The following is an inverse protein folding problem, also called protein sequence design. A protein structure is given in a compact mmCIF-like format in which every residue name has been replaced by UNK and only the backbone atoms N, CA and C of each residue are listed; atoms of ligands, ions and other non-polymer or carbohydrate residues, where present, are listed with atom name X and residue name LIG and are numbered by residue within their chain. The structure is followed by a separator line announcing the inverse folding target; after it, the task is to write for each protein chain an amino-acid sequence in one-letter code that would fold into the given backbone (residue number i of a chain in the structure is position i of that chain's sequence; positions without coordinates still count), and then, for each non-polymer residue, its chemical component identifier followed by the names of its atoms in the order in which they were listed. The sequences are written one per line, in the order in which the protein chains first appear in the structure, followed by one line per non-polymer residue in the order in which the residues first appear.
data_IF_355572839316
#
_entry.id   IF_355572839316
#
_cell.length_a   1.000
_cell.length_b   1.000
_cell.length_c   1.000
_cell.angle_alpha   90.00
_cell.angle_beta   90.00
_cell.angle_gamma   90.00
#
_symmetry.space_group_name_H-M   'P 1'
#
loop_
_entity.id
_entity.type
_entity.pdbx_description
1 polymer ?
#
# COMPACT_ATOMS: atom_id res chain seq x y z
N UNK A 1 -8.90 10.43 22.66
CA UNK A 1 -9.48 9.50 21.95
C UNK A 1 -9.39 10.10 19.98
N UNK A 2 -8.50 9.15 19.34
CA UNK A 2 -8.87 9.62 17.82
C UNK A 2 -10.02 9.78 17.02
N UNK A 3 -10.68 10.95 16.87
CA UNK A 3 -12.07 10.83 15.87
C UNK A 3 -11.65 11.20 14.60
N UNK A 4 -12.97 10.07 13.93
CA UNK A 4 -13.27 10.50 12.47
C UNK A 4 -13.89 11.20 11.71
N UNK A 5 -14.11 12.39 11.22
CA UNK A 5 -14.96 13.24 10.80
C UNK A 5 -14.81 13.25 9.49
N UNK A 6 -15.64 13.71 8.97
CA UNK A 6 -15.93 13.98 7.34
C UNK A 6 -15.52 15.25 6.99
N UNK A 7 -14.57 15.93 6.12
CA UNK A 7 -14.59 17.59 5.83
C UNK A 7 -14.42 17.26 4.08
N UNK A 8 -14.87 18.37 4.19
CA UNK A 8 -15.28 18.81 2.20
C UNK A 8 -13.83 18.84 1.72
N UNK A 9 -13.52 18.20 0.54
CA UNK A 9 -12.36 17.97 -0.39
C UNK A 9 -11.79 19.55 -0.81
N UNK A 10 -12.88 20.04 -0.75
CA UNK A 10 -12.35 21.93 -1.11
C UNK A 10 -11.78 22.63 -0.03
N UNK A 11 -12.05 22.10 1.33
CA UNK A 11 -11.59 22.86 2.63
C UNK A 11 -9.93 21.96 2.64
N UNK A 12 -9.54 21.32 2.39
CA UNK A 12 -8.59 20.52 2.67
C UNK A 12 -7.30 21.21 1.71
N UNK A 13 -6.29 21.78 2.61
CA UNK A 13 -4.88 22.27 2.11
C UNK A 13 -4.03 20.97 2.51
N UNK A 14 -2.88 20.84 0.96
CA UNK A 14 -1.99 20.30 0.69
C UNK A 14 -0.90 21.01 1.14
N UNK A 15 -0.24 20.37 2.30
CA UNK A 15 1.31 20.93 2.38
C UNK A 15 2.16 20.96 1.39
N UNK A 16 2.17 22.36 1.21
CA UNK A 16 3.18 23.43 0.03
C UNK A 16 4.70 22.64 0.22
N UNK A 17 5.19 22.26 1.54
CA UNK A 17 6.63 21.63 1.28
C UNK A 17 6.37 20.13 1.29
N UNK A 18 5.45 19.18 0.91
CA UNK A 18 5.27 17.75 0.66
C UNK A 18 6.59 17.34 0.19
N UNK A 19 7.81 16.33 0.76
CA UNK A 19 8.45 16.03 0.02
C UNK A 19 8.42 14.46 -0.96
N UNK A 20 6.99 14.07 -0.40
CA UNK A 20 6.64 12.86 -1.37
C UNK A 20 5.51 13.36 -2.63
N UNK A 21 5.97 13.32 -3.61
CA UNK A 21 5.71 13.69 -4.97
C UNK A 21 4.37 12.14 -5.45
N UNK A 22 3.55 12.59 -5.64
CA UNK A 22 2.40 11.33 -6.37
C UNK A 22 2.53 11.98 -7.90
N UNK A 23 2.62 10.92 -8.74
CA UNK A 23 2.33 10.91 -10.09
C UNK A 23 0.75 10.44 -10.62
N UNK A 24 0.49 10.49 -11.62
CA UNK A 24 -0.76 10.63 -12.13
C UNK A 24 -1.52 8.71 -11.85
N UNK A 25 -0.08 7.77 -12.21
CA UNK A 25 -0.41 6.29 -12.15
C UNK A 25 -0.69 5.91 -10.73
N UNK A 26 -0.03 6.51 -10.03
CA UNK A 26 0.27 6.06 -8.73
C UNK A 26 -1.10 7.18 -7.71
N UNK A 27 -1.49 8.12 -8.20
CA UNK A 27 -3.12 8.40 -7.60
C UNK A 27 -3.83 7.63 -8.42
N UNK A 28 -3.94 7.12 -9.56
CA UNK A 28 -5.17 6.16 -10.48
C UNK A 28 -4.93 5.17 -9.42
N UNK A 29 -4.19 4.66 -9.16
CA UNK A 29 -3.87 3.39 -8.33
C UNK A 29 -4.64 3.40 -6.98
N UNK A 30 -4.25 4.63 -6.03
CA UNK A 30 -5.40 4.54 -5.05
C UNK A 30 -6.69 5.17 -5.21
N UNK A 31 -6.76 5.26 -6.33
CA UNK A 31 -8.65 5.92 -7.20
C UNK A 31 -9.41 4.52 -6.70
N UNK A 32 -8.38 3.96 -7.84
CA UNK A 32 -8.95 2.54 -7.69
C UNK A 32 -9.14 1.65 -6.57
N UNK A 33 -8.21 1.66 -5.46
CA UNK A 33 -8.36 1.23 -4.56
C UNK A 33 -9.31 1.65 -3.70
N UNK A 34 -9.96 2.63 -3.75
CA UNK A 34 -11.07 3.85 -2.94
C UNK A 34 -12.24 3.36 -3.84
N UNK A 35 -12.29 3.13 -4.96
CA UNK A 35 -13.86 2.51 -5.67
C UNK A 35 -13.75 1.33 -4.85
N UNK A 36 -13.00 0.06 -4.94
CA UNK A 36 -13.41 -1.15 -4.62
C UNK A 36 -13.75 -1.38 -2.73
N UNK A 37 -12.12 -0.68 -2.05
CA UNK A 37 -12.74 -1.30 -0.46
C UNK A 37 -13.16 0.62 -0.01
N UNK A 38 -13.69 1.15 -0.27
CA UNK A 38 -14.12 2.29 0.23
C UNK A 38 -12.71 2.82 0.86
N UNK A 39 -13.23 3.73 1.41
CA UNK A 39 -12.37 4.31 2.60
C UNK A 39 -11.83 3.70 3.63
N UNK A 40 -10.43 3.45 3.81
CA UNK A 40 -9.50 2.71 4.70
C UNK A 40 -8.86 3.56 6.06
N UNK A 41 -8.22 4.35 5.49
CA UNK A 41 -7.30 5.41 6.10
C UNK A 41 -7.92 6.35 5.58
N UNK A 42 -8.18 7.19 6.72
CA UNK A 42 -8.33 9.07 6.30
C UNK A 42 -7.21 9.56 6.82
N UNK A 43 -7.50 10.73 6.07
CA UNK A 43 -6.51 11.94 6.15
C UNK A 43 -5.79 12.69 7.18
N UNK A 44 -5.11 12.68 7.82
CA UNK A 44 -4.82 13.37 8.93
C UNK A 44 -4.42 15.03 8.43
N UNK A 45 -4.58 15.94 9.77
CA UNK A 45 -4.97 17.04 9.64
C UNK A 45 -4.40 18.05 10.96
N UNK A 46 -3.93 19.14 10.37
CA UNK A 46 -3.43 20.00 11.66
C UNK A 46 -4.13 20.89 12.19
N UNK A 47 -5.49 20.89 12.13
CA UNK A 47 -6.66 21.28 13.27
C UNK A 47 -7.18 22.88 12.16
N UNK A 48 -6.26 23.02 11.04
CA UNK A 48 -6.94 24.14 9.99
C UNK A 48 -7.13 23.74 8.87
N UNK A 49 -7.35 22.36 8.73
CA UNK A 49 -7.27 21.88 7.40
C UNK A 49 -6.23 21.54 6.92
N UNK A 50 -5.17 22.03 7.04
CA UNK A 50 -3.57 21.71 6.94
C UNK A 50 -3.46 20.01 6.84
N UNK A 51 -3.00 19.30 5.53
CA UNK A 51 -2.61 18.04 5.56
C UNK A 51 -1.28 17.31 5.51
N UNK A 52 -1.42 17.13 6.72
CA UNK A 52 -0.41 16.17 7.77
C UNK A 52 0.48 14.90 6.31
N UNK A 53 -0.81 14.04 6.51
CA UNK A 53 -0.55 12.56 5.57
C UNK A 53 -1.74 12.36 4.97
N UNK A 54 -1.62 11.62 3.68
CA UNK A 54 -2.71 11.31 3.01
C UNK A 54 -2.93 12.24 1.32
N UNK A 55 -2.13 12.85 0.94
CA UNK A 55 -1.80 13.52 -0.12
C UNK A 55 -2.34 12.79 -1.31
N UNK A 56 -1.56 11.96 -1.45
CA UNK A 56 -2.15 11.03 -2.79
C UNK A 56 -3.58 10.58 -2.55
N UNK A 57 -4.19 10.48 -1.60
CA UNK A 57 -5.58 10.23 -1.38
C UNK A 57 -6.29 10.76 -1.42
N UNK A 58 -5.96 12.42 -1.01
CA UNK A 58 -6.49 13.22 -1.52
C UNK A 58 -6.88 13.78 -3.06
N UNK A 59 -5.79 13.82 -3.83
CA UNK A 59 -5.36 14.03 -5.15
C UNK A 59 -6.47 12.55 -5.67
N UNK A 60 -6.33 11.09 -5.55
CA UNK A 60 -7.63 10.71 -5.70
C UNK A 60 -9.03 10.50 -5.48
N UNK A 61 -9.31 11.49 -4.08
CA UNK A 61 -10.48 11.90 -4.03
C UNK A 61 -10.79 13.01 -4.90
N UNK A 62 -10.11 14.02 -5.40
CA UNK A 62 -10.08 14.99 -6.46
C UNK A 62 -10.52 14.40 -7.48
N UNK A 63 -9.78 13.20 -8.02
CA UNK A 63 -10.01 12.38 -9.20
C UNK A 63 -11.25 11.94 -9.26
N UNK A 64 -11.57 11.42 -8.61
CA UNK A 64 -12.96 10.92 -8.46
C UNK A 64 -14.49 11.56 -7.84
N UNK A 65 -14.11 12.73 -7.83
CA UNK A 65 -15.17 14.54 -7.85
C UNK A 65 -16.10 13.84 -6.40
N UNK A 66 -15.37 13.24 -5.24
CA UNK A 66 -15.70 13.66 -4.20
C UNK A 66 -15.73 14.64 -3.24
N UNK A 67 -16.88 14.92 -2.54
CA UNK A 67 -17.16 16.05 -2.31
C UNK A 67 -16.59 16.38 -0.65
N UNK A 68 -16.62 14.91 0.36
CA UNK A 68 -16.20 14.74 1.34
C UNK A 68 -14.99 13.57 1.52
N UNK A 69 -14.46 13.41 2.63
CA UNK A 69 -13.35 12.68 3.00
C UNK A 69 -13.03 12.39 4.60
N UNK A 70 -13.22 11.48 4.81
CA UNK A 70 -13.07 10.96 6.81
C UNK A 70 -11.53 11.68 6.49
N UNK A 71 -11.66 12.34 7.79
CA UNK A 71 -10.33 12.80 8.39
C UNK A 71 -10.03 12.54 9.79
N UNK A 72 -9.11 12.69 10.42
CA UNK A 72 -8.41 12.61 11.91
C UNK A 72 -7.67 14.08 11.86
N UNK A 73 -8.17 14.67 12.92
CA UNK A 73 -7.35 16.07 13.36
C UNK A 73 -6.91 15.72 14.33
N UNK A 74 -5.28 16.04 14.15
CA UNK A 74 -4.22 16.12 15.03
C UNK A 74 -3.84 17.61 15.61
N UNK A 75 -4.92 18.39 16.38
CA UNK A 75 -4.60 19.45 16.22
C UNK A 75 -3.42 19.84 17.73
N UNK A 76 -3.57 18.72 18.78
CA UNK A 76 -2.93 18.72 19.78
C UNK A 76 -1.03 18.72 19.04
N UNK A 77 -0.50 18.68 17.96
CA UNK A 77 0.55 18.32 17.93
C UNK A 77 0.97 19.94 17.59
N UNK A 78 2.56 20.09 18.44
CA UNK A 78 2.88 21.37 17.53
C UNK A 78 3.60 21.61 16.28
N UNK A 79 3.75 22.60 15.76
CA UNK A 79 4.20 23.13 14.47
C UNK A 79 5.29 22.09 14.27
N UNK A 80 6.38 21.67 15.03
CA UNK A 80 7.38 21.17 14.72
C UNK A 80 7.10 19.24 14.81
N UNK A 81 6.43 18.90 15.29
CA UNK A 81 5.47 17.58 15.69
C UNK A 81 5.16 17.81 14.18
N UNK A 82 4.36 18.04 13.64
CA UNK A 82 3.92 18.39 12.19
C UNK A 82 4.32 17.84 11.54
N UNK A 83 5.10 19.04 11.37
CA UNK A 83 6.45 18.77 10.29
C UNK A 83 7.38 17.13 10.43
N UNK A 84 7.51 17.16 11.71
CA UNK A 84 8.74 15.44 12.10
C UNK A 84 7.30 14.38 11.26
N UNK A 85 6.04 14.83 11.78
CA UNK A 85 5.15 13.55 11.04
C UNK A 85 5.26 13.54 9.61
N UNK A 86 5.18 14.14 9.15
CA UNK A 86 5.02 14.43 7.60
C UNK A 86 6.03 13.46 6.57
N UNK A 87 7.22 13.54 7.64
CA UNK A 87 8.36 12.72 7.31
C UNK A 87 8.12 11.51 7.55
N UNK A 88 8.02 11.04 9.22
CA UNK A 88 7.90 10.00 9.21
C UNK A 88 7.36 8.92 9.10
N UNK A 89 5.57 9.52 8.72
CA UNK A 89 5.15 8.78 8.14
C UNK A 89 5.15 7.80 6.88
N UNK A 90 6.32 8.50 5.96
CA UNK A 90 6.73 8.37 4.63
C UNK A 90 7.90 6.92 5.03
N UNK A 91 8.67 7.46 5.77
CA UNK A 91 9.88 6.74 5.63
C UNK A 91 9.94 5.38 6.27
N UNK A 92 9.17 5.36 7.45
CA UNK A 92 8.91 4.21 8.30
C UNK A 92 7.86 3.66 7.62
N UNK A 93 7.09 3.82 6.35
CA UNK A 93 6.53 2.93 5.82
C UNK A 93 7.60 2.36 4.88
N UNK A 94 8.84 3.55 3.98
CA UNK A 94 9.68 2.73 3.01
C UNK A 94 10.82 1.77 3.15
N UNK A 95 11.04 1.78 5.14
CA UNK A 95 12.20 1.08 5.39
C UNK A 95 11.48 -0.38 5.97
N UNK A 96 10.33 -0.32 6.11
CA UNK A 96 9.48 -2.26 5.49
C UNK A 96 10.24 -2.79 4.12
N UNK A 97 10.26 -4.46 4.15
CA UNK A 97 10.34 -5.12 3.15
C UNK A 97 9.40 -5.99 3.47
N UNK A 98 9.13 -7.29 2.27
CA UNK A 98 8.50 -8.58 2.35
C UNK A 98 9.29 -9.56 2.98
N UNK A 99 8.37 -10.58 3.31
CA UNK A 99 8.60 -11.88 3.40
C UNK A 99 8.49 -11.84 2.02
N UNK A 100 9.15 -12.59 0.73
CA UNK A 100 8.72 -12.91 -0.10
C UNK A 100 8.04 -14.21 -0.25
N UNK A 101 8.27 -15.29 -0.09
CA UNK A 101 7.78 -16.82 0.02
C UNK A 101 6.19 -16.55 1.04
N UNK A 102 6.27 -15.79 1.85
CA UNK A 102 4.56 -15.47 2.70
C UNK A 102 4.07 -14.55 1.50
N UNK A 103 4.58 -13.53 0.68
CA UNK A 103 3.70 -12.43 -0.47
C UNK A 103 3.65 -13.19 -1.86
N UNK A 104 4.35 -14.12 -2.19
CA UNK A 104 4.66 -15.05 -3.48
C UNK A 104 3.08 -16.01 -2.89
N UNK A 105 2.89 -16.84 -1.91
CA UNK A 105 1.33 -17.43 -1.31
C UNK A 105 0.85 -16.59 -1.80
N UNK A 106 0.33 -15.61 -0.91
CA UNK A 106 -0.68 -14.48 -0.87
C UNK A 106 -1.14 -13.93 -2.38
N UNK A 107 -0.33 -13.86 -3.63
CA UNK A 107 -0.57 -13.50 -4.63
C UNK A 107 -1.11 -14.94 -5.20
N UNK A 108 -0.71 -16.05 -5.48
CA UNK A 108 -1.36 -17.58 -5.43
C UNK A 108 -2.50 -17.46 -5.29
N UNK A 109 -2.65 -17.90 -3.69
CA UNK A 109 -4.11 -17.51 -3.28
C UNK A 109 -4.97 -16.95 -3.98
N UNK A 110 -4.79 -15.22 -3.81
CA UNK A 110 -5.60 -14.19 -4.73
C UNK A 110 -5.87 -14.56 -6.03
N UNK A 111 -4.75 -14.79 -7.11
CA UNK A 111 -4.92 -15.62 -8.15
C UNK A 111 -5.89 -16.68 -8.47
N UNK A 112 -5.87 -17.49 -7.64
CA UNK A 112 -7.15 -18.79 -7.38
C UNK A 112 -8.31 -18.29 -6.96
N UNK A 113 -8.45 -17.12 -6.40
CA UNK A 113 -9.79 -16.86 -5.74
C UNK A 113 -10.50 -15.92 -7.10
N UNK A 114 -9.67 -15.48 -8.19
CA UNK A 114 -10.38 -14.55 -9.61
C UNK A 114 -10.16 -12.92 -9.22
N UNK A 115 -9.22 -12.94 -8.31
CA UNK A 115 -8.92 -11.37 -7.39
C UNK A 115 -8.25 -10.84 -8.23
N UNK A 116 -8.58 -9.21 -8.57
CA UNK A 116 -7.52 -8.42 -9.62
C UNK A 116 -6.56 -8.03 -8.55
N UNK A 117 -6.04 -8.72 -9.09
CA UNK A 117 -3.92 -8.51 -8.44
C UNK A 117 -3.95 -7.03 -8.62
N UNK A 118 -3.95 -6.28 -9.62
CA UNK A 118 -3.50 -5.29 -9.82
C UNK A 118 -3.97 -3.51 -8.85
N UNK A 119 -4.99 -4.25 -8.21
CA UNK A 119 -5.85 -3.65 -6.96
C UNK A 119 -4.80 -3.70 -5.77
N UNK A 120 -3.74 -4.73 -5.54
CA UNK A 120 -2.63 -5.19 -4.56
C UNK A 120 -1.73 -3.57 -4.38
N UNK A 121 -1.40 -2.70 -6.10
CA UNK A 121 -0.75 -1.76 -5.66
C UNK A 121 0.85 -2.35 -6.26
N UNK A 122 1.10 -3.66 -6.37
CA UNK A 122 2.21 -4.08 -7.17
C UNK A 122 1.90 -4.30 -8.90
N UNK A 123 2.91 -3.92 -9.53
CA UNK A 123 2.80 -4.26 -11.00
C UNK A 123 2.59 -5.51 -11.75
N UNK A 124 2.33 -5.53 -12.39
CA UNK A 124 2.44 -6.84 -13.31
C UNK A 124 3.71 -7.56 -13.20
N UNK A 125 4.87 -6.91 -13.53
CA UNK A 125 6.25 -7.68 -13.79
C UNK A 125 6.27 -7.69 -12.30
N UNK A 126 6.47 -7.33 -11.25
CA UNK A 126 6.87 -7.57 -9.70
C UNK A 126 5.92 -9.30 -9.53
N UNK A 127 4.50 -8.77 -10.05
CA UNK A 127 3.61 -9.76 -9.71
C UNK A 127 3.93 -11.53 -10.56
N UNK A 128 4.42 -11.28 -11.57
CA UNK A 128 4.42 -12.37 -12.50
C UNK A 128 5.87 -13.09 -11.87
N UNK A 129 6.73 -12.06 -11.34
CA UNK A 129 8.01 -12.82 -10.98
C UNK A 129 7.82 -13.38 -9.47
N UNK A 130 7.37 -12.75 -8.87
CA UNK A 130 6.85 -13.58 -7.40
C UNK A 130 6.33 -15.14 -7.96
N UNK A 131 4.96 -15.18 -8.95
CA UNK A 131 4.46 -16.33 -8.99
C UNK A 131 5.52 -17.15 -9.78
N UNK A 132 6.50 -16.67 -10.30
CA UNK A 132 7.04 -17.68 -10.82
C UNK A 132 8.43 -18.03 -10.26
N UNK A 133 8.62 -17.99 -9.12
CA UNK A 133 9.64 -18.27 -8.34
C UNK A 133 9.13 -18.73 -7.53
N UNK A 134 7.83 -19.31 -7.15
CA UNK A 134 6.82 -20.38 -6.24
C UNK A 134 6.85 -21.59 -6.87
N UNK A 135 6.73 -21.43 -8.13
CA UNK A 135 5.97 -22.55 -9.39
C UNK A 135 7.70 -23.30 -9.77
N UNK A 136 8.91 -22.42 -9.56
CA UNK A 136 10.08 -22.78 -9.67
C UNK A 136 10.72 -23.93 -8.17
N UNK A 137 10.51 -23.03 -6.86
CA UNK A 137 10.87 -24.26 -5.86
C UNK A 137 9.78 -25.33 -6.19
N UNK A 138 8.80 -25.55 -6.14
CA UNK A 138 7.72 -26.81 -6.20
C UNK A 138 8.15 -27.96 -7.31
N UNK A 139 9.25 -28.05 -8.28
CA UNK A 139 9.64 -28.95 -9.22
C UNK A 139 11.01 -29.28 -8.40
N UNK A 140 11.37 -28.79 -7.41
CA UNK A 140 12.95 -29.91 -7.20
C UNK A 140 12.84 -30.37 -6.40
N UNK A 141 11.52 -30.73 -5.77
CA UNK A 141 11.47 -31.59 -4.52
C UNK A 141 11.61 -33.18 -4.81
N UNK A 142 11.52 -33.49 -5.89
CA UNK A 142 11.26 -34.46 -6.37
C UNK A 142 12.30 -35.53 -7.10
N UNK A 143 13.55 -35.43 -6.84
CA UNK A 143 14.58 -36.73 -7.73
C UNK A 143 15.30 -36.70 -6.32
N UNK A 144 15.68 -37.43 -5.58
CA UNK A 144 16.74 -38.22 -4.88
C UNK A 144 16.17 -39.74 -5.09
N UNK A 145 16.90 -40.08 -6.19
CA UNK A 145 16.62 -41.29 -6.89
C UNK A 145 17.53 -41.97 -5.75
N UNK A 146 17.28 -42.93 -5.19
CA UNK A 146 18.33 -43.90 -4.09
C UNK A 146 19.05 -44.91 -5.12
N UNK A 147 20.13 -44.98 -5.21
CA UNK A 147 21.41 -45.81 -5.53
C UNK A 147 21.17 -46.97 -5.11
N UNK A 148 21.12 -48.05 -5.88
CA UNK A 148 20.73 -49.20 -5.47
C UNK A 148 22.49 -49.89 -4.94
N UNK A 149 22.00 -50.74 -3.81
CA UNK A 149 23.19 -50.68 -2.53
C UNK A 149 23.98 -52.28 -3.90
N UNK A 150 24.67 -52.30 -4.64
CA UNK A 150 25.18 -53.66 -4.93
C UNK A 150 26.17 -53.55 -3.78
N UNK A 151 25.53 -54.76 -2.86
CA UNK A 151 26.39 -55.53 -2.56
C UNK A 151 26.61 -57.17 -3.50
N UNK A 152 27.62 -57.58 -3.73
CA UNK A 152 28.21 -58.94 -3.83
C UNK A 152 29.91 -58.78 -3.79
N UNK A 153 30.15 -60.02 -3.11
CA UNK A 153 31.16 -60.65 -3.15
C UNK A 153 33.11 -59.81 -2.63
#
# INVERSE_FOLDING_TARGET
MLNVEYRKVAALIPYARNPRTHNDEQVARIAASIVEYGWTNPVLVDGENGVIAGHGRLAAARQLGMDEVPVIELAHLSPTQKRALILADNRIALDAGWDEELLALEFAELADADYDLALTGFNDAEIDALLADELGEAEDDGASDPEPDEADD
#
